data_IF_637788553015
#
_entry.id   IF_637788553015
#
_cell.length_a   1.000
_cell.length_b   1.000
_cell.length_c   1.000
_cell.angle_alpha   90.00
_cell.angle_beta   90.00
_cell.angle_gamma   90.00
#
_symmetry.space_group_name_H-M   'P 1'
#
loop_
_entity.id
_entity.type
_entity.pdbx_description
1 polymer ?
#
# COMPACT_ATOMS: atom_id res chain seq x y z
N UNK A 1 -47.53 -11.21 -13.47
CA UNK A 1 -46.22 -11.25 -14.03
C UNK A 1 -44.88 -10.34 -14.05
N UNK A 2 -45.45 -8.93 -14.56
CA UNK A 2 -44.28 -8.11 -15.00
C UNK A 2 -43.93 -7.86 -13.28
N UNK A 3 -44.39 -7.65 -12.72
CA UNK A 3 -44.29 -7.09 -10.96
C UNK A 3 -43.49 -7.86 -10.42
N UNK A 4 -43.21 -9.54 -10.38
CA UNK A 4 -42.43 -9.96 -9.64
C UNK A 4 -41.52 -10.15 -10.39
N UNK A 5 -40.95 -10.03 -11.81
CA UNK A 5 -39.84 -10.02 -12.70
C UNK A 5 -39.10 -8.63 -12.17
N UNK A 6 -39.48 -7.33 -11.72
CA UNK A 6 -38.94 -6.44 -11.14
C UNK A 6 -38.31 -6.23 -9.79
N UNK A 7 -39.20 -6.94 -8.80
CA UNK A 7 -38.65 -7.01 -7.65
C UNK A 7 -37.75 -8.35 -7.20
N UNK A 8 -37.45 -9.31 -8.34
CA UNK A 8 -36.73 -10.07 -8.67
C UNK A 8 -34.89 -9.63 -8.92
N UNK A 9 -35.60 -8.71 -10.07
CA UNK A 9 -34.33 -7.87 -10.58
C UNK A 9 -33.72 -6.77 -9.41
N UNK A 10 -34.07 -6.15 -8.85
CA UNK A 10 -34.05 -5.44 -8.08
C UNK A 10 -33.36 -5.75 -6.65
N UNK A 11 -33.64 -7.47 -6.07
CA UNK A 11 -32.86 -7.84 -5.36
C UNK A 11 -31.92 -8.66 -5.89
N UNK A 12 -31.71 -8.98 -6.80
CA UNK A 12 -30.45 -9.78 -7.63
C UNK A 12 -29.16 -8.11 -7.29
N UNK A 13 -29.61 -6.97 -7.96
CA UNK A 13 -28.87 -5.91 -8.20
C UNK A 13 -28.05 -5.96 -6.29
N UNK A 14 -29.25 -5.35 -5.53
CA UNK A 14 -28.65 -5.57 -4.27
C UNK A 14 -27.85 -6.31 -3.09
N UNK A 15 -27.96 -7.67 -3.91
CA UNK A 15 -27.18 -8.98 -3.67
C UNK A 15 -25.47 -8.03 -3.93
N UNK A 16 -25.76 -7.98 -5.46
CA UNK A 16 -24.32 -8.19 -5.86
C UNK A 16 -23.49 -6.92 -5.01
N UNK A 17 -24.47 -5.75 -5.70
CA UNK A 17 -23.29 -4.59 -4.50
C UNK A 17 -23.15 -4.93 -3.35
N UNK A 18 -23.53 -5.52 -1.93
CA UNK A 18 -23.58 -6.32 -0.96
C UNK A 18 -22.08 -7.21 -0.91
N UNK A 19 -21.83 -7.82 -2.68
CA UNK A 19 -20.79 -8.44 -2.85
C UNK A 19 -19.38 -7.62 -2.89
N UNK A 20 -19.13 -6.59 -2.59
CA UNK A 20 -18.16 -6.26 -2.51
C UNK A 20 -17.14 -6.35 -1.54
N UNK A 21 -16.67 -7.70 -1.45
CA UNK A 21 -15.97 -8.58 -0.26
C UNK A 21 -14.57 -7.37 -0.06
N UNK A 22 -14.58 -7.08 0.84
CA UNK A 22 -13.20 -6.21 1.02
C UNK A 22 -12.10 -7.05 0.82
N UNK A 23 -10.87 -7.37 -0.32
CA UNK A 23 -10.28 -8.04 -0.16
C UNK A 23 -9.20 -6.77 0.40
N UNK A 24 -9.37 -6.59 1.36
CA UNK A 24 -8.28 -5.35 2.03
C UNK A 24 -6.90 -6.19 1.93
N UNK A 25 -6.40 -5.74 1.09
CA UNK A 25 -4.39 -6.83 0.63
C UNK A 25 -3.94 -6.53 1.89
N UNK A 26 -3.51 -7.50 3.02
CA UNK A 26 -2.88 -6.87 3.82
C UNK A 26 -1.44 -6.75 4.12
N UNK A 27 -1.35 -5.83 3.80
CA UNK A 27 0.03 -5.24 3.26
C UNK A 27 0.88 -4.96 4.55
N UNK A 28 1.40 -6.04 5.06
CA UNK A 28 2.23 -5.65 6.24
C UNK A 28 3.29 -4.64 6.46
N UNK A 29 3.27 -3.84 5.72
CA UNK A 29 3.83 -2.76 5.35
C UNK A 29 2.82 -1.03 5.94
N UNK A 30 3.35 -0.26 6.01
CA UNK A 30 2.35 0.73 6.78
C UNK A 30 1.94 1.69 5.56
N UNK A 31 1.18 1.72 4.58
CA UNK A 31 0.86 2.55 3.30
C UNK A 31 0.93 3.78 3.79
N UNK A 32 0.88 4.61 4.96
CA UNK A 32 1.30 5.88 5.46
C UNK A 32 2.54 6.12 4.97
N UNK A 33 3.34 5.28 5.49
CA UNK A 33 5.08 5.41 5.82
C UNK A 33 5.51 5.25 3.91
N UNK A 34 4.61 4.77 3.37
CA UNK A 34 5.38 4.51 1.65
C UNK A 34 4.57 6.10 1.18
N UNK A 35 3.60 6.90 1.61
CA UNK A 35 3.21 8.17 0.63
C UNK A 35 3.94 9.10 1.76
N UNK A 36 4.85 9.00 3.10
CA UNK A 36 5.82 9.77 3.31
C UNK A 36 6.84 9.79 3.16
N UNK A 37 7.52 8.72 2.33
CA UNK A 37 9.09 8.30 1.90
C UNK A 37 8.80 9.34 0.64
N UNK A 38 7.63 9.19 -0.26
CA UNK A 38 7.80 9.48 -2.06
C UNK A 38 7.55 11.28 -1.42
N UNK A 39 6.70 11.68 -0.47
CA UNK A 39 6.47 13.11 -0.34
C UNK A 39 7.05 13.89 0.11
N UNK A 40 7.97 13.54 0.84
CA UNK A 40 9.16 14.76 1.95
C UNK A 40 10.46 13.65 2.00
N UNK A 41 11.31 12.71 1.89
CA UNK A 41 11.78 11.45 1.68
C UNK A 41 12.45 12.05 3.21
N UNK A 42 11.16 11.78 4.22
CA UNK A 42 11.51 11.19 5.61
C UNK A 42 10.28 10.86 6.14
N UNK A 43 11.49 9.51 6.63
CA UNK A 43 11.20 8.28 6.97
C UNK A 43 11.78 7.42 8.31
N UNK A 44 11.85 8.63 9.55
CA UNK A 44 12.38 7.59 10.69
C UNK A 44 11.28 7.05 11.37
N UNK A 45 11.94 5.77 11.67
CA UNK A 45 11.01 4.72 11.96
C UNK A 45 10.04 4.31 11.25
N UNK A 46 9.80 4.54 10.18
CA UNK A 46 8.58 3.77 9.32
C UNK A 46 9.41 2.40 8.86
N UNK A 47 7.67 2.07 8.70
CA UNK A 47 7.45 -0.11 8.45
C UNK A 47 7.50 0.16 7.10
N UNK A 48 8.88 -0.21 6.43
CA UNK A 48 8.91 -0.46 5.11
C UNK A 48 9.16 -2.11 5.07
N UNK A 49 9.00 -2.84 5.76
CA UNK A 49 9.41 -4.44 5.27
C UNK A 49 8.39 -5.04 4.43
N UNK A 50 9.06 -5.46 3.63
CA UNK A 50 8.45 -6.46 2.47
C UNK A 50 7.93 -5.33 1.24
N UNK A 51 8.05 -3.89 1.40
CA UNK A 51 7.96 -3.34 0.08
C UNK A 51 9.15 -3.11 -0.91
N UNK A 52 8.41 -2.90 -2.12
CA UNK A 52 8.74 -2.96 -3.29
C UNK A 52 9.37 -1.89 -3.48
N UNK A 53 10.74 -1.96 -3.33
CA UNK A 53 11.72 -0.44 -3.83
C UNK A 53 12.55 -0.78 -4.87
N UNK A 54 12.22 -1.45 -5.53
CA UNK A 54 13.39 -1.91 -7.06
C UNK A 54 13.18 -0.28 -8.07
N UNK A 55 14.70 -0.25 -8.03
CA UNK A 55 14.98 0.41 -8.56
C UNK A 55 14.31 2.41 -8.05
N UNK A 56 14.45 2.17 -7.03
CA UNK A 56 13.72 3.40 -6.16
C UNK A 56 14.73 4.89 -5.79
N UNK A 57 14.42 5.55 -6.18
CA UNK A 57 15.42 6.69 -5.91
C UNK A 57 15.36 7.08 -4.06
N UNK A 58 15.83 6.75 -3.62
CA UNK A 58 15.87 7.26 -2.13
C UNK A 58 17.14 7.84 -1.44
N UNK A 59 17.64 9.07 -2.91
CA UNK A 59 19.12 9.81 -2.48
C UNK A 59 18.66 10.74 -1.39
N UNK A 60 19.60 10.92 -0.70
CA UNK A 60 19.52 11.81 0.82
C UNK A 60 17.83 11.74 1.48
N UNK A 61 17.50 10.58 1.89
CA UNK A 61 16.39 10.35 2.09
C UNK A 61 16.40 9.94 3.61
N UNK A 62 15.93 10.52 4.87
CA UNK A 62 16.04 10.36 6.56
C UNK A 62 15.18 8.68 6.82
N UNK A 63 16.07 8.03 6.27
CA UNK A 63 15.35 6.39 7.26
C UNK A 63 15.88 5.53 8.11
N UNK A 64 16.64 6.61 8.81
CA UNK A 64 16.45 6.23 10.58
C UNK A 64 15.69 5.80 11.45
N UNK A 65 16.33 4.28 12.03
CA UNK A 65 15.40 3.56 11.86
C UNK A 65 14.27 2.80 11.46
N UNK A 66 14.25 3.02 10.25
CA UNK A 66 13.29 2.17 9.18
C UNK A 66 13.57 1.07 9.44
N UNK A 67 12.76 0.19 9.74
CA UNK A 67 12.31 -1.60 9.18
C UNK A 67 12.27 -1.85 7.77
N UNK A 68 13.41 -2.10 7.48
CA UNK A 68 13.58 -2.35 5.92
C UNK A 68 13.80 -3.94 5.44
N UNK A 69 12.93 -4.70 6.72
CA UNK A 69 13.22 -6.58 6.76
C UNK A 69 12.38 -6.99 5.60
N UNK A 70 13.04 -7.64 4.71
CA UNK A 70 12.67 -8.08 3.66
C UNK A 70 12.10 -7.37 2.20
N UNK A 71 12.19 -5.99 2.51
CA UNK A 71 12.28 -5.48 1.46
C UNK A 71 13.21 -5.21 0.32
N UNK A 72 12.70 -5.46 -1.37
CA UNK A 72 12.85 -5.41 -2.46
C UNK A 72 13.73 -3.68 -2.45
N UNK A 73 15.05 -4.03 -2.45
CA UNK A 73 16.15 -3.01 -2.95
C UNK A 73 16.99 -3.33 -4.14
N UNK A 74 16.55 -4.20 -4.62
CA UNK A 74 17.98 -4.09 -6.01
C UNK A 74 17.23 -3.32 -6.87
N UNK A 75 18.74 -2.36 -7.15
CA UNK A 75 18.86 -0.94 -8.06
C UNK A 75 17.96 0.35 -7.10
N UNK A 76 17.80 0.40 -6.10
CA UNK A 76 17.55 1.61 -5.41
C UNK A 76 19.01 2.21 -5.13
N UNK A 77 18.65 3.68 -4.98
CA UNK A 77 19.60 4.71 -5.11
C UNK A 77 19.90 5.30 -3.59
N UNK A 78 20.37 4.73 -2.62
CA UNK A 78 20.62 5.32 -1.54
C UNK A 78 21.87 6.32 -1.33
N UNK A 79 21.93 6.97 -2.27
CA UNK A 79 22.91 7.44 -2.13
C UNK A 79 23.02 8.38 -0.76
N UNK A 80 23.43 8.88 0.00
CA UNK A 80 23.23 9.88 1.02
C UNK A 80 22.47 9.35 1.98
N UNK A 81 21.83 8.64 2.13
CA UNK A 81 20.53 8.22 2.91
C UNK A 81 20.78 8.00 4.33
N UNK A 82 20.25 8.43 5.06
CA UNK A 82 20.74 8.12 6.80
C UNK A 82 19.72 7.03 7.41
N UNK A 83 20.77 6.05 7.25
CA UNK A 83 20.10 4.38 8.04
C UNK A 83 20.41 4.43 9.22
N UNK A 84 21.29 5.83 10.04
CA UNK A 84 21.71 5.73 11.30
C UNK A 84 21.03 5.61 12.32
#
# INVERSE_FOLDING_TARGET
MKKFLTLALTLTLFLVSSFSLGTSPSYAYSQSDLDRLLAIRQCPQCDLSYVDLFYADLKDTDLRGANLSRANLPGADLKGANLK
#
